data_IF_166517515735
#
_entry.id   IF_166517515735
#
_cell.length_a   1.000
_cell.length_b   1.000
_cell.length_c   1.000
_cell.angle_alpha   90.00
_cell.angle_beta   90.00
_cell.angle_gamma   90.00
#
_symmetry.space_group_name_H-M   'P 1'
#
loop_
_entity.id
_entity.type
_entity.pdbx_description
1 polymer ?
#
# COMPACT_ATOMS: atom_id res chain seq x y z
N UNK A 1 11.48 4.49 -31.12
CA UNK A 1 11.82 3.90 -29.74
C UNK A 1 11.18 2.66 -29.52
N UNK A 2 11.79 1.99 -29.63
CA UNK A 2 11.75 0.58 -29.08
C UNK A 2 10.84 0.08 -27.87
N UNK A 3 10.14 -0.92 -28.34
CA UNK A 3 8.88 -1.05 -27.37
C UNK A 3 9.67 -1.66 -26.12
N UNK A 4 9.93 -1.32 -25.29
CA UNK A 4 10.54 -1.70 -23.79
C UNK A 4 9.75 -1.66 -23.19
N UNK A 5 9.41 -2.61 -22.86
CA UNK A 5 8.75 -3.48 -21.29
C UNK A 5 8.15 -2.59 -20.61
N UNK A 6 6.94 -2.90 -21.57
CA UNK A 6 5.44 -3.18 -21.10
C UNK A 6 5.59 -3.91 -19.47
N UNK A 7 5.51 -3.19 -18.38
CA UNK A 7 5.01 -4.02 -17.75
C UNK A 7 3.89 -4.91 -17.55
N UNK A 8 3.15 -6.09 -17.73
CA UNK A 8 1.88 -6.65 -17.48
C UNK A 8 1.40 -6.00 -16.06
N UNK A 9 0.52 -5.24 -15.83
CA UNK A 9 -0.21 -4.84 -14.43
C UNK A 9 -1.32 -5.57 -14.47
N UNK A 10 -1.90 -5.80 -13.26
CA UNK A 10 -3.17 -6.65 -12.94
C UNK A 10 -3.20 -5.70 -11.51
N UNK A 11 -4.91 -5.40 -11.85
CA UNK A 11 -5.46 -4.64 -11.00
C UNK A 11 -6.48 -5.23 -10.77
N UNK A 12 -6.75 -6.02 -9.14
CA UNK A 12 -7.59 -7.00 -8.76
C UNK A 12 -8.23 -6.21 -7.40
N UNK A 13 -9.29 -7.03 -6.67
CA UNK A 13 -9.86 -5.98 -5.25
C UNK A 13 -8.78 -7.01 -4.48
N UNK A 14 -8.74 -6.03 -3.59
CA UNK A 14 -7.63 -6.78 -2.12
C UNK A 14 -8.79 -7.88 -1.28
N UNK A 15 -8.14 -9.16 -1.28
CA UNK A 15 -8.66 -9.84 0.03
C UNK A 15 -8.05 -9.99 1.62
N UNK A 16 -8.91 -10.74 2.43
CA UNK A 16 -8.53 -10.46 3.73
C UNK A 16 -6.59 -10.75 4.19
N UNK A 17 -6.49 -11.43 2.91
CA UNK A 17 -4.96 -11.90 2.90
C UNK A 17 -3.85 -11.20 2.52
N UNK A 18 -4.14 -10.05 2.02
CA UNK A 18 -3.25 -8.94 1.56
C UNK A 18 -3.47 -7.65 2.53
N UNK A 19 -3.70 -7.65 3.51
CA UNK A 19 -3.83 -6.87 4.62
C UNK A 19 -2.42 -6.16 5.03
N UNK A 20 -1.57 -7.50 5.03
CA UNK A 20 0.07 -7.16 5.02
C UNK A 20 0.86 -6.36 4.29
N UNK A 21 0.05 -7.08 2.82
CA UNK A 21 0.83 -6.23 1.35
C UNK A 21 0.50 -4.86 1.46
N UNK A 22 -1.25 -4.08 1.76
CA UNK A 22 -1.44 -3.20 1.80
C UNK A 22 -0.65 -2.45 2.60
N UNK A 23 -0.51 -2.87 4.12
CA UNK A 23 0.44 -2.09 4.69
C UNK A 23 2.03 -2.06 4.45
N UNK A 24 2.34 -2.79 3.94
CA UNK A 24 3.37 -2.33 3.57
C UNK A 24 3.62 -1.25 2.41
N UNK A 25 3.03 -1.51 1.28
CA UNK A 25 2.90 -0.68 0.03
C UNK A 25 2.61 0.68 0.80
N UNK A 26 1.46 0.88 1.45
CA UNK A 26 0.87 2.12 2.03
C UNK A 26 1.58 3.34 2.83
N UNK A 27 2.69 2.11 4.02
CA UNK A 27 3.99 2.43 4.47
C UNK A 27 4.97 3.21 3.73
N UNK A 28 5.36 2.43 2.86
CA UNK A 28 6.55 2.81 1.86
C UNK A 28 6.17 4.15 0.92
N UNK A 29 4.72 3.92 0.12
CA UNK A 29 4.58 5.39 -0.51
C UNK A 29 4.19 6.48 0.30
N UNK A 30 3.38 6.25 1.66
CA UNK A 30 3.50 7.61 2.87
C UNK A 30 5.22 8.01 2.54
N UNK A 31 6.27 6.65 3.15
CA UNK A 31 7.53 7.36 3.28
C UNK A 31 8.15 8.02 1.99
N UNK A 32 8.05 7.78 0.76
CA UNK A 32 8.34 8.14 -0.51
C UNK A 32 7.38 9.39 -0.92
N UNK A 33 6.42 9.77 -0.44
CA UNK A 33 5.77 11.32 -0.71
C UNK A 33 6.47 11.83 0.40
N UNK A 34 6.66 11.47 1.41
CA UNK A 34 6.47 12.85 2.78
C UNK A 34 8.12 13.13 3.40
N UNK A 35 8.59 12.00 3.11
CA UNK A 35 10.49 12.08 3.73
C UNK A 35 10.83 12.96 3.08
N UNK A 36 11.40 14.20 3.95
CA UNK A 36 11.95 15.30 3.81
C UNK A 36 10.90 16.51 4.36
N UNK A 37 9.93 16.02 4.16
CA UNK A 37 8.56 17.51 4.63
C UNK A 37 8.52 17.05 5.99
N UNK A 38 8.13 16.01 6.62
CA UNK A 38 7.67 15.53 7.84
C UNK A 38 8.81 15.35 8.67
N UNK A 39 8.70 15.67 10.66
CA UNK A 39 10.09 14.97 10.98
C UNK A 39 9.85 13.45 10.91
N UNK A 40 11.26 13.49 11.30
CA UNK A 40 11.30 11.68 11.21
C UNK A 40 10.49 10.57 12.20
N UNK A 41 10.51 11.20 13.54
CA UNK A 41 9.87 10.65 14.80
C UNK A 41 8.06 10.82 14.18
N UNK A 42 7.68 11.48 13.62
CA UNK A 42 6.07 11.69 13.56
C UNK A 42 5.74 10.92 12.38
N UNK A 43 6.56 10.71 11.13
CA UNK A 43 6.34 10.17 9.74
C UNK A 43 6.31 8.74 10.20
N UNK A 44 7.12 8.26 10.93
CA UNK A 44 7.52 6.72 11.56
C UNK A 44 6.73 6.30 12.60
N UNK A 45 6.41 7.03 13.28
CA UNK A 45 4.86 6.87 14.34
C UNK A 45 3.24 7.02 13.46
N UNK A 46 3.58 7.84 12.51
CA UNK A 46 1.94 7.82 11.06
C UNK A 46 2.07 6.32 10.68
N UNK A 47 3.34 6.16 10.00
CA UNK A 47 3.08 4.67 9.39
C UNK A 47 3.09 3.23 10.27
N UNK A 48 3.46 3.67 11.32
CA UNK A 48 3.53 2.48 12.87
C UNK A 48 1.80 2.73 12.91
N UNK A 49 0.93 3.32 12.69
CA UNK A 49 0.14 3.61 13.28
C UNK A 49 -1.59 3.53 12.36
N UNK A 50 -1.34 3.92 11.38
CA UNK A 50 -2.11 3.86 9.75
C UNK A 50 -1.78 3.29 9.22
N UNK A 51 -0.49 3.23 9.07
CA UNK A 51 -0.20 1.61 8.10
C UNK A 51 0.19 0.44 8.95
N UNK A 52 -0.45 0.25 9.72
CA UNK A 52 -0.57 -1.31 10.49
C UNK A 52 -1.32 -2.22 9.93
N UNK A 53 -0.96 -3.63 9.52
CA UNK A 53 -1.76 -4.54 9.31
C UNK A 53 -3.18 -4.34 9.82
N UNK A 54 -3.48 -4.55 11.26
CA UNK A 54 -4.82 -4.55 11.35
C UNK A 54 -5.59 -3.54 11.33
N UNK A 55 -4.97 -2.29 10.70
CA UNK A 55 -5.92 -1.07 10.22
C UNK A 55 -6.51 -1.44 8.67
N UNK A 56 -5.70 -2.00 8.13
CA UNK A 56 -6.45 -2.99 6.66
C UNK A 56 -6.79 -4.05 6.91
N UNK A 57 -6.39 -5.14 7.82
CA UNK A 57 -8.16 -6.49 8.46
C UNK A 57 -8.68 -5.28 8.71
N UNK A 58 -9.19 -4.84 9.69
CA UNK A 58 -10.41 -3.73 9.55
C UNK A 58 -11.07 -3.46 8.52
N UNK A 59 -10.58 -2.65 7.88
CA UNK A 59 -10.60 -2.09 6.72
C UNK A 59 -11.60 -3.30 5.57
N UNK A 60 -10.83 -4.06 5.20
CA UNK A 60 -11.24 -5.23 4.68
C UNK A 60 -12.26 -6.16 4.93
N UNK A 61 -12.51 -6.18 6.11
CA UNK A 61 -14.06 -6.67 6.86
C UNK A 61 -15.13 -5.61 6.64
N UNK A 62 -14.94 -4.57 6.70
CA UNK A 62 -15.77 -3.72 6.35
C UNK A 62 -16.62 -4.29 4.80
N UNK A 63 -17.87 -4.18 4.93
CA UNK A 63 -18.86 -4.35 3.65
C UNK A 63 -19.15 -2.60 2.83
N UNK A 64 -18.62 -1.66 3.55
CA UNK A 64 -18.97 -0.58 2.91
C UNK A 64 -17.47 0.05 2.35
N UNK A 65 -16.44 -0.96 2.01
CA UNK A 65 -14.84 0.05 1.81
C UNK A 65 -14.47 -1.18 0.62
N UNK A 66 -13.99 -1.17 -0.17
CA UNK A 66 -13.77 -1.64 -1.12
C UNK A 66 -11.86 -1.26 -1.55
N UNK A 67 -10.82 -1.86 -0.91
CA UNK A 67 -9.68 -2.31 -1.35
C UNK A 67 -8.95 -2.78 -2.92
N UNK A 68 -7.99 -2.08 -3.33
CA UNK A 68 -7.65 -2.69 -4.90
C UNK A 68 -6.52 -2.75 -4.81
N UNK A 69 -5.37 -3.70 -5.22
CA UNK A 69 -3.93 -3.90 -5.36
C UNK A 69 -3.90 -3.40 -7.43
N UNK A 70 -3.00 -2.85 -7.48
CA UNK A 70 -2.39 -3.40 -8.90
C UNK A 70 -0.86 -3.97 -8.79
N UNK A 71 -0.75 -4.91 -9.25
CA UNK A 71 0.34 -5.89 -9.31
C UNK A 71 0.95 -5.78 -10.62
N UNK A 72 2.44 -5.75 -10.40
CA UNK A 72 3.33 -6.05 -11.13
C UNK A 72 3.62 -7.34 -11.91
N UNK A 73 4.29 -7.57 -12.84
CA UNK A 73 4.46 -9.00 -13.25
C UNK A 73 5.91 -8.95 -12.71
N UNK A 74 6.76 -7.81 -12.18
CA UNK A 74 8.01 -7.48 -11.58
C UNK A 74 7.79 -7.24 -10.12
N UNK A 75 8.04 -8.49 -9.44
CA UNK A 75 7.81 -8.86 -8.27
C UNK A 75 8.66 -7.94 -7.30
#
# INVERSE_FOLDING_TARGET
MSAGDVVETRVRAATAADAAALAAVGAASFLEAFAGVLDGADILAHCARQHAEPVYADWLARADTALWLAETGRG
#
